data_IF_014890195556
#
_entry.id   IF_014890195556
#
_cell.length_a   1.000
_cell.length_b   1.000
_cell.length_c   1.000
_cell.angle_alpha   90.00
_cell.angle_beta   90.00
_cell.angle_gamma   90.00
#
_symmetry.space_group_name_H-M   'P 1'
#
loop_
_entity.id
_entity.type
_entity.pdbx_description
1 polymer ?
#
# COMPACT_ATOMS: atom_id res chain seq x y z
N UNK A 1 2.53 -19.22 -3.75
CA UNK A 1 2.80 -17.82 -3.87
C UNK A 1 2.35 -16.93 -2.78
N UNK A 2 3.58 -16.17 -2.12
CA UNK A 2 3.56 -15.07 -1.22
C UNK A 2 2.90 -13.60 -2.04
N UNK A 3 1.75 -13.00 -1.30
CA UNK A 3 0.96 -12.10 -1.48
C UNK A 3 1.16 -11.32 -0.31
N UNK A 4 1.87 -9.78 -1.31
CA UNK A 4 2.29 -8.51 -0.59
C UNK A 4 1.37 -7.54 -0.66
N UNK A 5 0.94 -6.69 0.01
CA UNK A 5 -0.08 -5.68 -0.20
C UNK A 5 0.88 -4.23 0.07
N UNK A 6 0.75 -3.56 -0.61
CA UNK A 6 1.84 -2.56 -0.65
C UNK A 6 0.39 -0.93 -0.58
N UNK A 7 0.17 -0.38 0.52
CA UNK A 7 -0.92 0.47 1.23
C UNK A 7 -0.63 1.74 0.38
N UNK A 8 -1.43 2.72 -0.19
CA UNK A 8 -0.94 3.84 -0.77
C UNK A 8 -2.48 5.03 -0.31
N UNK A 9 -2.00 6.22 0.30
CA UNK A 9 -3.06 7.19 0.28
C UNK A 9 -2.46 8.53 -0.22
N UNK A 10 -3.07 9.42 -0.23
CA UNK A 10 -2.47 10.55 -1.06
C UNK A 10 -1.43 11.11 -0.22
N UNK A 11 -0.34 11.48 -1.19
CA UNK A 11 0.84 12.05 -0.88
C UNK A 11 1.91 10.98 -0.27
N UNK A 12 1.59 9.69 -1.10
CA UNK A 12 3.27 8.88 -0.86
C UNK A 12 4.06 9.02 -1.62
N UNK A 13 4.72 8.56 -0.89
CA UNK A 13 6.58 8.43 -2.05
C UNK A 13 6.66 8.01 -3.27
N UNK A 14 6.17 7.98 -4.31
CA UNK A 14 5.94 7.71 -5.55
C UNK A 14 7.57 6.45 -5.73
N UNK A 15 8.41 7.20 -6.42
CA UNK A 15 9.54 5.98 -6.10
C UNK A 15 9.88 5.11 -5.31
N UNK A 16 9.49 5.52 -3.61
CA UNK A 16 9.73 4.16 -2.41
C UNK A 16 8.90 2.93 -2.89
N UNK A 17 7.13 3.59 -3.16
CA UNK A 17 6.23 2.14 -3.28
C UNK A 17 6.35 1.72 -4.47
N UNK A 18 6.68 2.50 -5.95
CA UNK A 18 6.88 1.54 -6.71
C UNK A 18 8.15 1.15 -6.82
N UNK A 19 9.20 1.06 -6.80
CA UNK A 19 10.30 0.57 -6.47
C UNK A 19 10.50 -0.73 -5.64
N UNK A 20 9.72 -0.75 -4.68
CA UNK A 20 9.39 -1.98 -3.55
C UNK A 20 8.44 -3.33 -4.35
N UNK A 21 7.45 -2.40 -5.23
CA UNK A 21 6.29 -3.23 -5.97
C UNK A 21 7.09 -3.94 -6.85
N UNK A 22 7.97 -2.91 -7.74
CA UNK A 22 9.05 -3.74 -9.13
C UNK A 22 9.94 -4.95 -8.49
N UNK A 23 10.86 -4.60 -7.74
CA UNK A 23 11.66 -5.36 -7.23
C UNK A 23 10.53 -6.51 -6.12
N UNK A 24 9.72 -6.83 -6.02
CA UNK A 24 9.34 -7.96 -5.53
C UNK A 24 8.24 -8.72 -6.57
N UNK A 25 8.11 -7.56 -7.63
CA UNK A 25 7.03 -8.47 -8.34
C UNK A 25 8.57 -9.69 -9.43
N UNK A 26 9.26 -8.81 -9.43
CA UNK A 26 10.83 -9.51 -10.46
C UNK A 26 11.63 -10.86 -9.65
N UNK A 27 11.12 -10.74 -8.38
CA UNK A 27 11.44 -11.46 -7.40
C UNK A 27 10.16 -12.89 -7.31
N UNK A 28 9.08 -12.42 -7.87
CA UNK A 28 7.87 -13.49 -8.24
C UNK A 28 7.00 -13.70 -7.10
N UNK A 29 6.93 -12.50 -6.38
CA UNK A 29 5.87 -12.32 -5.38
C UNK A 29 5.06 -11.98 -6.15
N UNK A 30 3.69 -12.15 -5.66
CA UNK A 30 2.37 -11.40 -6.17
C UNK A 30 2.06 -9.64 -5.22
N UNK A 31 2.25 -8.93 -5.67
CA UNK A 31 2.32 -7.53 -4.67
C UNK A 31 1.56 -6.86 -5.43
N UNK A 32 1.05 -6.22 -4.58
CA UNK A 32 -0.32 -5.22 -5.53
C UNK A 32 -0.58 -4.13 -4.68
N UNK A 33 -0.61 -3.04 -5.58
CA UNK A 33 -0.73 -1.66 -4.99
C UNK A 33 -2.12 -1.36 -4.40
N UNK A 34 -2.27 -1.20 -2.87
CA UNK A 34 -3.77 -1.13 -2.49
C UNK A 34 -4.37 0.36 -1.80
N UNK A 35 -5.13 0.78 -2.47
CA UNK A 35 -5.56 2.39 -1.92
C UNK A 35 -6.27 2.15 -0.79
N UNK A 36 -6.54 3.19 0.22
CA UNK A 36 -7.19 3.26 1.30
C UNK A 36 -8.66 3.98 0.79
N UNK A 37 -8.59 4.88 -0.90
CA UNK A 37 -9.87 5.59 -0.98
C UNK A 37 -10.44 4.96 -2.13
N UNK A 38 -9.59 5.59 -2.98
CA UNK A 38 -9.73 5.65 -4.95
C UNK A 38 -9.04 4.74 -5.59
N UNK A 39 -9.43 4.12 -6.68
CA UNK A 39 -8.76 3.51 -7.74
C UNK A 39 -7.35 4.06 -8.34
N UNK A 40 -7.09 5.50 -8.03
CA UNK A 40 -6.20 6.49 -8.62
C UNK A 40 -5.96 7.00 -7.42
N UNK A 41 -4.52 7.06 -6.93
CA UNK A 41 -4.28 7.83 -5.65
C UNK A 41 -3.02 8.60 -6.25
N UNK A 42 -2.87 10.27 -5.78
CA UNK A 42 -1.56 11.18 -6.49
C UNK A 42 -0.51 10.96 -5.13
N UNK A 43 0.20 10.99 -5.58
CA UNK A 43 1.80 10.85 -4.95
C UNK A 43 2.28 12.33 -4.55
N UNK A 44 3.00 12.45 -3.74
CA UNK A 44 3.46 13.47 -3.02
C UNK A 44 4.18 14.18 -4.43
N UNK A 45 4.47 14.10 -5.43
CA UNK A 45 5.33 14.73 -6.40
C UNK A 45 4.25 14.93 -7.88
N UNK A 46 3.08 14.42 -7.40
CA UNK A 46 2.06 14.74 -8.81
C UNK A 46 2.15 13.66 -9.99
N UNK A 47 2.60 12.31 -8.89
CA UNK A 47 2.44 11.09 -10.07
C UNK A 47 1.04 10.75 -9.78
N UNK A 48 0.74 10.09 -10.61
CA UNK A 48 -1.18 9.15 -10.35
C UNK A 48 -0.69 8.46 -10.79
N UNK A 49 -0.86 7.23 -9.66
CA UNK A 49 -1.13 5.48 -10.23
C UNK A 49 -2.58 5.15 -9.76
N UNK A 50 -2.53 3.87 -10.49
CA UNK A 50 -3.82 3.06 -10.70
C UNK A 50 -3.61 1.74 -10.14
N UNK A 51 -4.27 1.93 -8.80
CA UNK A 51 -4.03 0.77 -8.17
C UNK A 51 -4.83 -0.55 -8.15
N UNK A 52 -4.32 -1.63 -7.56
CA UNK A 52 -4.81 -2.79 -7.91
C UNK A 52 -6.28 -3.38 -7.42
N UNK A 53 -6.48 -2.82 -5.98
CA UNK A 53 -7.20 -3.27 -5.28
C UNK A 53 -7.30 -2.02 -3.94
N UNK A 54 -8.67 -1.87 -3.55
CA UNK A 54 -9.10 -0.87 -2.59
C UNK A 54 -9.45 -1.61 -1.29
N UNK A 55 -8.54 -1.04 -0.09
CA UNK A 55 -8.44 -2.11 0.66
C UNK A 55 -9.83 -2.20 1.12
N UNK A 56 -10.30 -3.62 1.89
CA UNK A 56 -10.86 -4.19 2.55
C UNK A 56 -10.67 -5.53 3.16
N UNK A 57 -11.37 -6.27 4.07
CA UNK A 57 -10.84 -7.32 4.44
C UNK A 57 -10.23 -8.66 3.92
N UNK A 58 -10.11 -8.50 3.00
CA UNK A 58 -9.61 -9.25 1.96
C UNK A 58 -8.59 -8.79 2.00
N UNK A 59 -7.52 -8.34 2.44
CA UNK A 59 -6.17 -7.55 2.58
C UNK A 59 -5.82 -8.62 3.92
N UNK A 60 -6.84 -9.11 4.75
CA UNK A 60 -6.28 -9.67 5.99
C UNK A 60 -5.37 -11.40 5.19
N UNK A 61 -6.06 -11.67 4.29
CA UNK A 61 -5.35 -12.77 3.40
C UNK A 61 -4.04 -12.94 2.70
N UNK A 62 -3.72 -11.29 2.67
CA UNK A 62 -2.58 -11.46 2.19
C UNK A 62 -1.22 -11.95 3.13
N UNK A 63 0.25 -11.99 2.90
CA UNK A 63 1.17 -12.28 3.67
C UNK A 63 1.80 -11.47 3.92
N UNK A 64 2.18 -10.48 3.80
CA UNK A 64 2.38 -9.11 4.65
C UNK A 64 2.05 -7.89 3.95
N UNK A 65 2.07 -6.54 4.59
CA UNK A 65 1.54 -5.09 4.29
C UNK A 65 3.14 -4.36 4.57
N UNK A 66 3.33 -3.86 3.65
CA UNK A 66 4.22 -2.58 3.32
C UNK A 66 3.28 -1.12 3.28
N UNK A 67 4.09 -0.04 4.30
CA UNK A 67 3.33 0.92 4.17
C UNK A 67 4.41 2.59 3.74
N UNK A 68 4.60 2.38 2.91
CA UNK A 68 5.62 3.83 2.36
C UNK A 68 5.60 5.05 3.33
N UNK A 69 6.79 5.46 2.66
CA UNK A 69 6.60 7.16 3.56
C UNK A 69 6.12 7.85 1.88
N UNK A 70 6.37 9.05 3.12
CA UNK A 70 6.08 10.39 2.50
C UNK A 70 4.93 10.71 2.85
N UNK A 71 4.94 12.45 3.11
CA UNK A 71 4.17 13.39 3.53
C UNK A 71 3.18 13.67 2.65
N UNK A 72 1.91 14.28 2.62
CA UNK A 72 1.14 13.28 3.37
C UNK A 72 0.34 11.79 3.69
N UNK A 73 1.12 11.00 2.68
CA UNK A 73 1.05 9.76 2.97
C UNK A 73 0.95 9.06 3.90
N UNK A 74 2.14 9.14 4.60
CA UNK A 74 2.55 8.26 6.06
C UNK A 74 1.17 8.49 6.87
N UNK A 75 0.79 10.10 7.17
CA UNK A 75 -0.07 10.58 8.66
C UNK A 75 -1.68 9.74 7.59
N UNK A 76 -1.57 10.10 6.47
CA UNK A 76 -2.83 9.53 6.13
C UNK A 76 -3.22 8.26 6.05
N UNK A 77 -2.22 7.47 5.98
CA UNK A 77 -2.06 5.93 6.32
C UNK A 77 -2.59 5.48 7.88
N UNK A 78 -1.52 6.13 8.54
CA UNK A 78 -1.59 6.33 10.18
C UNK A 78 -3.07 6.30 10.90
N UNK A 79 -3.75 7.07 10.19
CA UNK A 79 -5.38 7.83 10.95
C UNK A 79 -6.25 6.99 10.42
N UNK A 80 -6.36 6.26 9.12
CA UNK A 80 -6.91 5.11 9.02
C UNK A 80 -7.48 3.82 9.75
N UNK A 81 -8.88 4.05 10.09
CA UNK A 81 -8.90 3.05 11.24
C UNK A 81 -8.46 1.67 10.42
N UNK A 82 -8.88 1.20 9.34
CA UNK A 82 -8.83 0.19 8.65
C UNK A 82 -7.43 0.02 8.42
N UNK A 83 -6.59 0.71 8.10
CA UNK A 83 -5.08 0.75 8.16
C UNK A 83 -4.73 0.04 9.33
N UNK A 84 -4.89 0.78 10.55
CA UNK A 84 -3.93 0.11 11.91
C UNK A 84 -5.08 -1.09 12.33
N UNK A 85 -6.26 -1.36 11.91
CA UNK A 85 -6.69 -2.72 12.22
C UNK A 85 -5.80 -4.01 11.46
N UNK A 86 -5.41 -3.46 10.43
CA UNK A 86 -4.51 -3.93 9.32
C UNK A 86 -3.12 -4.34 10.37
N UNK A 87 -2.53 -3.02 10.84
CA UNK A 87 -1.35 -3.02 11.24
C UNK A 87 -1.23 -4.44 12.54
N UNK A 88 -2.27 -4.10 13.31
CA UNK A 88 -2.41 -5.01 14.84
C UNK A 88 -3.12 -6.38 14.26
N UNK A 89 -3.64 -6.48 13.30
CA UNK A 89 -3.47 -7.96 12.29
C UNK A 89 -1.99 -8.64 12.02
N UNK A 90 -1.37 -8.01 11.51
CA UNK A 90 -0.20 -8.36 10.88
C UNK A 90 1.19 -8.33 11.96
N UNK A 91 0.61 -7.60 12.84
CA UNK A 91 1.74 -7.67 13.89
C UNK A 91 1.14 -8.63 15.16
N UNK A 92 1.62 -10.32 14.93
CA UNK A 92 1.01 -11.26 15.79
C UNK A 92 2.64 -12.03 15.77
#
# INVERSE_FOLDING_TARGET
>A
MKKIAVLLAEGFEEGEALFVVDVLRRAGFQCNLVSINEEMVKGSHGIRVLVDKIISDEIKEYDMIVLPGGLPGATNLRDDERVIELVKYFDK
#
